data_IF_807144002864
#
_entry.id   IF_807144002864
#
_cell.length_a   1.000
_cell.length_b   1.000
_cell.length_c   1.000
_cell.angle_alpha   90.00
_cell.angle_beta   90.00
_cell.angle_gamma   90.00
#
_symmetry.space_group_name_H-M   'P 1'
#
loop_
_entity.id
_entity.type
_entity.pdbx_description
1 polymer ?
#
# COMPACT_ATOMS: atom_id res chain seq x y z
N UNK A 1 -7.53 -42.47 -12.94
CA UNK A 1 -8.40 -42.06 -14.17
C UNK A 1 -9.01 -40.25 -13.72
N UNK A 2 -7.72 -39.49 -13.30
CA UNK A 2 -6.95 -38.55 -13.88
C UNK A 2 -7.95 -37.78 -14.99
N UNK A 3 -8.02 -36.52 -14.40
CA UNK A 3 -8.51 -35.10 -15.49
C UNK A 3 -8.43 -34.13 -14.23
N UNK A 4 -6.77 -33.73 -13.79
CA UNK A 4 -6.09 -32.97 -14.26
C UNK A 4 -6.55 -31.68 -13.36
N UNK A 5 -5.47 -31.79 -11.74
CA UNK A 5 -4.79 -30.55 -11.62
C UNK A 5 -4.06 -29.77 -12.87
N UNK A 6 -4.50 -28.83 -12.85
CA UNK A 6 -4.40 -27.51 -13.94
C UNK A 6 -3.68 -25.97 -12.71
N UNK A 7 -3.10 -26.47 -12.15
CA UNK A 7 -2.42 -25.23 -11.53
C UNK A 7 -2.49 -23.76 -12.25
N UNK A 8 -3.22 -22.97 -11.21
CA UNK A 8 -3.01 -21.61 -11.90
C UNK A 8 -2.21 -20.67 -10.01
N UNK A 9 -1.01 -21.00 -10.96
CA UNK A 9 -0.03 -20.78 -10.12
C UNK A 9 0.62 -19.61 -11.02
N UNK A 10 0.18 -18.28 -11.54
CA UNK A 10 0.85 -17.51 -12.56
C UNK A 10 0.75 -16.68 -12.39
N UNK A 11 1.78 -15.38 -11.07
CA UNK A 11 1.68 -13.78 -11.58
C UNK A 11 0.72 -13.41 -10.19
N UNK A 12 1.43 -12.49 -9.22
CA UNK A 12 0.69 -12.08 -7.98
C UNK A 12 0.88 -10.68 -8.69
N UNK A 13 0.31 -9.54 -7.98
CA UNK A 13 0.21 -9.31 -6.88
C UNK A 13 -0.84 -9.39 -5.51
N UNK A 14 -0.90 -10.36 -4.84
CA UNK A 14 -2.54 -9.81 -3.44
C UNK A 14 -1.98 -9.17 -2.43
N UNK A 15 -1.09 -7.97 -2.61
CA UNK A 15 -0.87 -7.26 -1.32
C UNK A 15 -2.10 -6.03 -1.44
N UNK A 16 -2.78 -6.04 -2.03
CA UNK A 16 -3.84 -5.45 -1.42
C UNK A 16 -5.03 -6.06 -0.24
N UNK A 17 -4.58 -5.86 1.09
CA UNK A 17 -5.44 -6.67 2.29
C UNK A 17 -6.19 -5.54 2.52
N UNK A 18 -7.58 -5.87 2.62
CA UNK A 18 -8.53 -4.90 3.45
C UNK A 18 -8.14 -4.53 4.55
N UNK A 19 -8.11 -3.74 5.17
CA UNK A 19 -7.76 -3.45 6.90
C UNK A 19 -8.88 -4.03 7.41
N UNK A 20 -8.54 -4.71 8.39
CA UNK A 20 -8.69 -5.57 9.42
C UNK A 20 -9.45 -4.69 10.50
N UNK A 21 -11.02 -4.41 10.65
CA UNK A 21 -12.06 -3.18 11.49
C UNK A 21 -11.11 -3.02 12.71
N UNK A 22 -10.70 -4.27 13.19
CA UNK A 22 -10.14 -3.75 14.91
C UNK A 22 -8.54 -4.30 15.01
N UNK A 23 -7.77 -3.58 13.87
CA UNK A 23 -6.11 -3.83 14.40
C UNK A 23 -6.28 -2.51 14.95
N UNK A 24 -5.54 -2.04 16.16
CA UNK A 24 -4.75 -0.96 16.77
C UNK A 24 -4.19 -0.27 15.87
N UNK A 25 -4.16 -0.61 14.75
CA UNK A 25 -3.22 0.59 13.62
C UNK A 25 -3.69 2.09 13.96
N UNK A 26 -2.41 2.97 13.94
CA UNK A 26 -2.45 4.32 14.25
C UNK A 26 -3.70 4.78 13.28
N UNK A 27 -4.08 5.95 13.70
CA UNK A 27 -5.33 6.63 13.18
C UNK A 27 -4.29 7.34 11.90
N UNK A 28 -4.48 6.82 10.56
CA UNK A 28 -3.68 7.16 9.28
C UNK A 28 -4.50 8.62 8.85
N UNK A 29 -4.44 9.40 9.39
CA UNK A 29 -4.66 10.62 8.81
C UNK A 29 -4.80 11.28 7.38
N UNK A 30 -5.97 11.53 6.51
CA UNK A 30 -5.74 11.94 5.43
C UNK A 30 -4.37 12.43 4.47
N UNK A 31 -3.60 12.14 3.56
CA UNK A 31 -2.95 13.42 2.69
C UNK A 31 -3.99 14.50 2.10
N UNK A 32 -3.44 15.27 2.00
CA UNK A 32 -3.89 16.51 1.96
C UNK A 32 -3.13 16.87 0.47
N UNK A 33 -1.96 16.63 0.17
CA UNK A 33 -0.86 16.58 -0.67
C UNK A 33 0.26 15.60 -0.73
N UNK A 34 0.62 15.76 -2.23
CA UNK A 34 1.61 14.33 -1.90
C UNK A 34 3.02 14.45 -2.75
N UNK A 35 3.60 13.66 -2.30
CA UNK A 35 5.11 13.84 -2.54
C UNK A 35 5.76 13.38 -3.62
N UNK A 36 6.56 13.43 -4.76
CA UNK A 36 7.24 12.47 -5.95
C UNK A 36 8.61 12.38 -4.78
N UNK A 37 8.97 12.36 -3.95
CA UNK A 37 10.46 12.27 -3.58
C UNK A 37 11.01 11.00 -2.95
N UNK A 38 12.03 10.45 -3.12
CA UNK A 38 12.15 9.35 -3.11
C UNK A 38 12.06 8.75 -1.11
N UNK A 39 11.61 7.90 -0.50
CA UNK A 39 11.33 7.70 0.77
C UNK A 39 12.83 6.49 0.90
N UNK A 40 13.97 6.36 1.76
CA UNK A 40 14.22 5.87 2.29
C UNK A 40 14.86 5.40 3.29
N UNK A 41 13.51 5.24 4.37
CA UNK A 41 13.24 5.25 5.01
C UNK A 41 12.82 3.64 5.52
N UNK A 42 13.08 3.14 6.92
CA UNK A 42 12.52 1.86 6.88
C UNK A 42 10.60 2.23 6.99
N UNK A 43 9.91 1.51 6.25
CA UNK A 43 8.83 1.44 6.39
C UNK A 43 7.98 -0.16 6.72
N UNK A 44 7.12 0.24 7.63
CA UNK A 44 6.10 -0.95 8.44
C UNK A 44 5.15 -1.53 7.80
N UNK A 45 4.41 -0.23 7.59
CA UNK A 45 2.83 -0.51 7.03
C UNK A 45 2.91 0.59 6.01
N UNK A 46 1.42 0.03 5.24
CA UNK A 46 1.47 0.84 3.59
C UNK A 46 -0.45 0.64 3.88
N UNK A 47 -0.51 2.20 3.22
CA UNK A 47 -1.90 2.27 2.74
C UNK A 47 -1.94 2.79 1.15
N UNK A 48 -2.73 2.54 0.54
CA UNK A 48 -3.56 3.32 -0.49
C UNK A 48 -4.87 3.95 0.01
N UNK A 49 -4.66 5.37 -0.14
CA UNK A 49 -5.82 6.55 -0.06
C UNK A 49 -6.03 6.83 -1.09
N UNK A 50 -7.49 6.10 -2.08
CA UNK A 50 -8.11 6.45 -3.00
C UNK A 50 -8.67 7.09 -2.87
N UNK A 51 -8.81 8.19 -4.04
CA UNK A 51 -9.60 9.61 -3.94
C UNK A 51 -11.15 9.33 -3.98
N UNK A 52 -11.80 9.97 -3.16
CA UNK A 52 -12.82 10.15 -2.56
C UNK A 52 -13.53 11.36 -2.58
N UNK A 53 -14.71 11.51 -3.16
CA UNK A 53 -15.49 12.94 -3.32
C UNK A 53 -15.42 14.19 -2.31
N UNK A 54 -15.94 13.38 -1.46
CA UNK A 54 -16.27 13.94 -0.18
C UNK A 54 -15.18 14.17 1.23
N UNK A 55 -14.13 13.26 0.92
CA UNK A 55 -13.09 13.01 1.93
C UNK A 55 -11.83 12.80 0.82
N UNK A 56 -10.53 13.12 1.90
CA UNK A 56 -9.49 12.57 1.16
C UNK A 56 -9.57 12.71 -0.19
N UNK A 57 -9.50 14.04 -0.90
CA UNK A 57 -9.69 14.16 -2.63
C UNK A 57 -8.46 14.01 -3.16
N UNK A 58 -7.34 13.48 -2.68
CA UNK A 58 -5.88 13.01 -3.54
C UNK A 58 -5.61 11.66 -3.31
N UNK A 59 -5.49 10.82 -4.38
CA UNK A 59 -5.18 9.43 -4.90
C UNK A 59 -3.67 9.87 -4.17
N UNK A 60 -3.51 8.67 -2.72
CA UNK A 60 -1.93 9.03 -2.23
C UNK A 60 -1.69 7.76 -1.81
N UNK A 61 -0.31 7.33 -1.46
CA UNK A 61 0.42 5.70 -1.18
C UNK A 61 0.85 6.80 0.04
N UNK A 62 0.43 5.96 1.12
CA UNK A 62 0.75 6.56 2.58
C UNK A 62 1.62 4.91 3.05
N UNK A 63 3.27 6.01 3.51
CA UNK A 63 4.00 4.76 4.04
C UNK A 63 4.13 5.21 5.81
N UNK A 64 4.08 4.48 6.57
CA UNK A 64 4.32 4.66 7.88
C UNK A 64 5.39 3.65 8.30
N UNK A 65 6.36 4.27 8.99
CA UNK A 65 7.23 3.37 10.12
C UNK A 65 6.44 3.27 12.09
N UNK A 66 5.62 3.63 12.35
CA UNK A 66 4.27 3.62 13.12
C UNK A 66 4.37 4.73 13.91
N UNK A 67 5.08 5.85 13.92
CA UNK A 67 5.73 7.62 14.35
C UNK A 67 5.25 7.99 13.13
N UNK A 68 5.85 7.98 12.00
CA UNK A 68 5.36 9.14 11.28
C UNK A 68 5.08 8.31 9.80
N UNK A 69 4.27 9.14 8.94
CA UNK A 69 3.80 9.15 7.99
C UNK A 69 3.91 9.77 6.56
N UNK A 70 4.30 9.08 5.95
CA UNK A 70 4.47 10.03 4.33
C UNK A 70 3.99 10.05 3.27
N UNK A 71 3.29 11.31 2.86
CA UNK A 71 2.45 11.07 1.60
C UNK A 71 3.13 10.83 0.19
N UNK A 72 2.97 9.92 -0.72
CA UNK A 72 3.41 9.14 -1.46
C UNK A 72 2.55 9.50 -3.15
N UNK A 73 2.94 10.52 -3.87
CA UNK A 73 2.03 10.34 -5.22
C UNK A 73 2.66 9.12 -6.04
N UNK A 74 1.40 8.48 -6.65
CA UNK A 74 1.11 7.38 -7.53
C UNK A 74 1.85 7.67 -8.30
N UNK A 75 2.56 8.14 -8.96
CA UNK A 75 3.04 8.62 -10.50
C UNK A 75 4.38 8.74 -10.21
N UNK A 76 4.64 8.88 -8.81
CA UNK A 76 6.49 8.69 -8.21
C UNK A 76 7.35 7.19 -8.80
N UNK A 77 7.97 7.62 -9.99
CA UNK A 77 8.73 6.53 -10.84
C UNK A 77 9.40 5.43 -9.79
N UNK A 78 9.99 5.54 -8.81
CA UNK A 78 10.28 4.88 -7.68
C UNK A 78 9.24 3.96 -6.71
N UNK A 79 8.32 4.48 -6.83
CA UNK A 79 6.77 3.74 -6.17
C UNK A 79 6.83 2.27 -6.09
N UNK A 80 6.38 1.83 -7.40
CA UNK A 80 6.33 0.34 -7.89
C UNK A 80 7.78 -0.20 -7.35
N UNK A 81 8.87 0.04 -7.78
CA UNK A 81 9.93 -0.74 -7.28
C UNK A 81 9.76 -0.62 -5.78
N UNK A 82 9.30 0.58 -4.97
CA UNK A 82 9.38 0.39 -3.39
C UNK A 82 8.45 -0.31 -3.46
N UNK A 83 7.07 -0.66 -3.52
CA UNK A 83 6.04 -1.15 -3.44
C UNK A 83 6.52 -3.16 -3.17
N UNK A 84 6.73 -3.60 -4.47
CA UNK A 84 7.44 -4.32 -4.65
C UNK A 84 8.68 -5.40 -3.58
N UNK A 85 9.49 -4.42 -3.15
CA UNK A 85 10.59 -4.42 -2.03
C UNK A 85 9.29 -4.95 -0.84
N UNK A 86 8.21 -4.06 -0.74
CA UNK A 86 8.20 -4.22 0.85
C UNK A 86 6.77 -5.26 1.25
N UNK A 87 6.47 -5.85 -0.62
CA UNK A 87 5.35 -7.23 -0.47
C UNK A 87 6.71 -8.32 -0.51
N UNK A 88 7.93 -8.33 -1.04
CA UNK A 88 8.61 -9.48 -0.85
C UNK A 88 9.21 -9.20 1.02
N UNK A 89 8.70 -8.67 1.91
CA UNK A 89 8.30 -8.62 3.01
C UNK A 89 7.33 -8.89 3.65
N UNK A 90 6.70 -9.41 3.15
CA UNK A 90 5.43 -9.59 3.47
C UNK A 90 4.44 -8.24 4.00
N UNK A 91 4.84 -6.95 3.57
CA UNK A 91 4.40 -5.83 3.91
C UNK A 91 3.37 -5.30 3.01
N UNK A 92 1.88 -5.54 2.61
CA UNK A 92 1.28 -5.88 1.87
C UNK A 92 0.37 -3.98 2.33
N UNK A 93 0.03 -3.04 1.42
CA UNK A 93 -0.80 -1.92 1.41
C UNK A 93 -2.26 -1.73 1.94
N UNK A 94 -2.68 -1.72 2.73
CA UNK A 94 -4.32 -1.32 3.04
C UNK A 94 -4.85 -0.28 2.70
N UNK A 95 -6.03 -0.78 2.00
CA UNK A 95 -6.96 0.43 1.51
C UNK A 95 -7.75 0.89 2.31
N UNK A 96 -7.81 2.76 2.52
CA UNK A 96 -8.57 3.26 3.17
C UNK A 96 -9.77 4.30 2.57
#
# INVERSE_FOLDING_TARGET
>A
MIFCVVVYIVGLPQCFRPLPRFSGHVAVSCCREVSKSTINVPVNECFEQRKKRFSCRVHAFIFTNGTTSWCVDPEARWLQQRLQKLEKRGICCQIL
#
